data_IF_863416922822
#
_entry.id   IF_863416922822
#
_cell.length_a   1.000
_cell.length_b   1.000
_cell.length_c   1.000
_cell.angle_alpha   90.00
_cell.angle_beta   90.00
_cell.angle_gamma   90.00
#
_symmetry.space_group_name_H-M   'P 1'
#
loop_
_entity.id
_entity.type
_entity.pdbx_description
1 polymer ?
#
# COMPACT_ATOMS: atom_id res chain seq x y z
N UNK A 1 -9.03 6.34 5.07
CA UNK A 1 -9.24 4.73 4.48
C UNK A 1 -8.90 5.09 2.94
N UNK A 2 -8.88 5.86 2.06
CA UNK A 2 -8.58 6.31 1.20
C UNK A 2 -6.92 6.19 -0.01
N UNK A 3 -7.26 5.44 -0.53
CA UNK A 3 -5.49 5.11 -0.91
C UNK A 3 -5.19 5.71 -2.29
N UNK A 4 -4.37 6.90 -1.95
CA UNK A 4 -4.08 7.05 -3.71
C UNK A 4 -2.51 6.66 -4.07
N UNK A 5 -1.89 6.81 -4.86
CA UNK A 5 -0.55 6.08 -5.41
C UNK A 5 -0.09 7.02 -6.81
N UNK A 6 0.89 7.42 -6.26
CA UNK A 6 1.61 8.19 -7.59
C UNK A 6 3.22 7.47 -7.90
N UNK A 7 3.01 7.03 -9.56
CA UNK A 7 3.91 6.59 -9.80
C UNK A 7 4.94 7.63 -10.58
N UNK A 8 5.99 7.24 -9.63
CA UNK A 8 7.44 8.40 -10.36
C UNK A 8 7.50 8.03 -11.79
N UNK A 9 7.27 8.65 -12.83
CA UNK A 9 7.37 8.94 -14.17
C UNK A 9 8.80 9.19 -15.08
N UNK A 10 9.50 9.37 -13.73
CA UNK A 10 10.94 9.50 -14.28
C UNK A 10 12.08 7.96 -13.75
N UNK A 11 11.28 7.62 -12.56
CA UNK A 11 11.70 6.16 -12.34
C UNK A 11 10.77 5.39 -11.75
N UNK A 12 10.17 4.55 -12.65
CA UNK A 12 9.31 3.74 -12.27
C UNK A 12 9.09 2.44 -11.45
N UNK A 13 10.25 2.51 -10.79
CA UNK A 13 10.82 1.90 -10.21
C UNK A 13 10.29 2.64 -8.39
N UNK A 14 9.94 3.62 -8.40
CA UNK A 14 9.32 4.59 -7.21
C UNK A 14 7.37 5.08 -7.50
N UNK A 15 7.38 4.56 -6.26
CA UNK A 15 5.87 5.08 -6.48
C UNK A 15 5.44 5.07 -4.79
N UNK A 16 5.41 6.38 -4.51
CA UNK A 16 4.31 7.18 -2.84
C UNK A 16 3.24 6.39 -3.25
N UNK A 17 2.90 6.09 -2.14
CA UNK A 17 1.31 5.85 -1.26
C UNK A 17 1.05 6.69 -0.08
N UNK A 18 -0.64 7.14 -0.05
CA UNK A 18 -0.79 7.87 1.00
C UNK A 18 -2.41 6.96 1.06
N UNK A 19 -2.52 7.22 2.57
CA UNK A 19 -3.85 7.15 2.93
C UNK A 19 -4.48 7.80 4.27
N UNK A 20 -5.42 7.51 4.20
CA UNK A 20 -5.86 8.14 5.59
C UNK A 20 -5.77 6.94 6.81
N UNK A 21 -5.37 8.21 8.06
CA UNK A 21 -5.30 7.18 9.27
C UNK A 21 -6.43 6.88 9.09
N UNK A 22 -6.23 5.28 9.97
CA UNK A 22 -7.29 5.01 10.51
C UNK A 22 -7.56 4.93 11.71
N UNK A 23 -8.68 5.12 12.60
CA UNK A 23 -9.17 5.22 13.95
C UNK A 23 -8.75 3.75 14.65
N UNK A 24 -7.91 3.21 15.59
CA UNK A 24 -7.79 2.28 16.13
C UNK A 24 -7.12 1.05 15.72
N UNK A 25 -6.20 1.26 14.30
CA UNK A 25 -5.44 0.83 13.89
C UNK A 25 -4.08 0.91 14.56
N UNK A 26 -3.62 -0.06 14.64
CA UNK A 26 -1.89 -0.32 15.76
C UNK A 26 -0.81 0.27 14.10
N UNK A 27 -1.63 -0.41 13.00
CA UNK A 27 -0.25 -0.12 11.82
C UNK A 27 -1.06 -0.87 10.94
N UNK A 28 -0.25 -0.55 9.34
CA UNK A 28 -1.24 -1.00 8.38
C UNK A 28 0.27 -2.02 7.46
N UNK A 29 -0.80 -2.61 6.69
CA UNK A 29 -0.34 -3.41 5.78
C UNK A 29 0.07 -3.12 4.23
N UNK A 30 0.85 -2.51 3.58
CA UNK A 30 0.85 -2.32 2.36
C UNK A 30 1.20 -3.30 1.33
N UNK A 31 -0.07 -3.83 0.91
CA UNK A 31 0.00 -5.03 -0.41
C UNK A 31 0.23 -4.36 -1.67
N UNK A 32 0.69 -5.50 -2.73
CA UNK A 32 1.00 -4.84 -4.14
C UNK A 32 1.42 -5.93 -4.83
N UNK A 33 1.28 -6.27 -5.98
CA UNK A 33 1.62 -7.39 -7.14
C UNK A 33 1.04 -6.74 -8.46
N UNK A 34 1.37 -7.59 -9.24
CA UNK A 34 1.30 -7.50 -10.67
C UNK A 34 -0.74 -7.95 -11.10
N UNK A 35 -1.31 -8.29 -10.04
CA UNK A 35 -2.90 -8.78 -10.35
C UNK A 35 -3.73 -8.16 -9.01
N UNK A 36 -4.43 -7.66 -9.49
CA UNK A 36 -5.52 -7.40 -8.39
C UNK A 36 -6.21 -8.45 -7.09
N UNK A 37 -6.36 -9.57 -7.53
CA UNK A 37 -6.67 -10.62 -7.01
C UNK A 37 -5.19 -11.57 -6.57
N UNK A 38 -4.09 -11.06 -6.60
CA UNK A 38 -2.86 -12.12 -5.93
C UNK A 38 -1.63 -10.40 -5.85
N UNK A 39 -1.96 -9.85 -5.04
CA UNK A 39 -1.42 -9.10 -3.84
C UNK A 39 0.19 -9.90 -3.01
N UNK A 40 0.87 -10.12 -3.80
CA UNK A 40 1.95 -11.17 -3.64
C UNK A 40 2.85 -10.67 -2.52
N UNK A 41 3.03 -9.26 -2.64
CA UNK A 41 4.29 -8.59 -1.85
C UNK A 41 3.74 -7.58 -0.79
N UNK A 42 4.24 -7.54 0.42
CA UNK A 42 3.35 -7.11 1.43
C UNK A 42 4.73 -6.32 2.12
N UNK A 43 4.63 -4.85 2.92
CA UNK A 43 5.28 -3.84 3.59
C UNK A 43 4.23 -3.74 4.83
N UNK A 44 5.10 -3.98 5.81
CA UNK A 44 4.48 -3.75 7.46
C UNK A 44 4.95 -2.40 7.96
N UNK A 45 3.66 -1.50 7.84
CA UNK A 45 4.03 0.06 8.68
C UNK A 45 3.79 -0.52 10.46
N UNK A 46 4.49 -0.38 11.07
CA UNK A 46 3.72 -1.00 12.38
C UNK A 46 3.68 0.50 13.08
N UNK A 47 3.71 1.90 12.47
CA UNK A 47 3.19 2.94 13.04
C UNK A 47 2.42 3.71 12.77
N UNK A 48 0.99 3.55 13.56
CA UNK A 48 -0.25 4.22 12.77
C UNK A 48 -0.27 5.63 12.45
N UNK A 49 0.25 6.25 12.90
CA UNK A 49 0.83 7.77 12.63
C UNK A 49 1.01 7.90 10.98
N UNK A 50 1.91 6.82 10.96
CA UNK A 50 2.57 6.47 9.71
C UNK A 50 0.75 6.39 8.02
N UNK A 51 0.67 7.34 7.19
CA UNK A 51 0.06 7.41 6.69
C UNK A 51 0.90 7.18 5.13
N UNK A 52 1.93 7.62 4.43
CA UNK A 52 2.39 7.13 3.47
C UNK A 52 3.46 6.43 3.37
N UNK A 53 3.82 5.89 2.22
CA UNK A 53 5.23 4.80 1.87
C UNK A 53 5.78 5.15 0.57
N UNK A 54 6.97 5.47 0.08
CA UNK A 54 7.73 5.37 -0.48
C UNK A 54 8.23 3.94 -1.11
N UNK A 55 7.57 3.40 -2.25
CA UNK A 55 8.27 1.85 -2.57
C UNK A 55 9.17 2.43 -3.65
N UNK A 56 10.26 1.76 -3.92
CA UNK A 56 11.07 1.90 -4.59
C UNK A 56 12.17 0.70 -5.59
N UNK A 57 10.93 -0.14 -4.89
CA UNK A 57 11.56 -1.87 -5.49
C UNK A 57 10.85 -2.23 -6.97
N UNK A 58 9.70 -1.40 -7.25
CA UNK A 58 8.74 -1.97 -8.65
C UNK A 58 9.61 -2.06 -9.50
N UNK A 59 8.81 -2.83 -10.65
CA UNK A 59 9.51 -3.03 -11.80
C UNK A 59 9.11 -2.06 -13.25
N UNK A 60 9.69 -1.18 -13.79
CA UNK A 60 9.48 -0.35 -14.65
C UNK A 60 8.82 -0.97 -15.98
N UNK A 61 7.27 -0.42 -16.21
CA UNK A 61 7.10 -0.69 -17.32
C UNK A 61 6.21 -2.02 -17.05
N UNK A 62 5.70 -2.04 -15.83
CA UNK A 62 4.69 -3.09 -15.10
C UNK A 62 4.09 -2.08 -14.50
N UNK A 63 2.55 -2.55 -14.46
CA UNK A 63 1.62 -1.62 -13.81
C UNK A 63 0.93 -2.70 -12.34
N UNK A 64 0.54 -2.19 -11.24
CA UNK A 64 1.00 -2.80 -10.15
C UNK A 64 -0.24 -2.74 -9.91
N UNK A 65 -0.97 -3.15 -8.79
CA UNK A 65 -2.58 -2.96 -8.00
C UNK A 65 -1.99 -3.04 -6.45
N UNK A 66 -2.54 -1.93 -5.31
CA UNK A 66 -2.46 -1.85 -4.14
C UNK A 66 -3.28 -2.13 -3.72
N UNK A 67 -2.90 -2.23 -2.22
CA UNK A 67 -4.02 -2.38 -0.83
C UNK A 67 -3.49 -2.11 0.34
N UNK A 68 -4.07 -1.15 0.89
CA UNK A 68 -3.54 -1.00 2.06
C UNK A 68 -4.64 -1.69 3.33
N UNK A 69 -3.97 -2.68 4.31
CA UNK A 69 -4.76 -3.26 4.91
C UNK A 69 -4.49 -2.69 6.29
N UNK A 70 -5.43 -2.55 7.37
CA UNK A 70 -5.25 -1.94 8.72
C UNK A 70 -5.13 -3.41 9.64
N UNK A 71 -4.05 -3.73 10.74
CA UNK A 71 -4.38 -4.56 11.67
C UNK A 71 -4.12 -3.97 13.44
N UNK A 72 -4.77 -4.82 14.14
CA UNK A 72 -4.56 -4.10 15.15
C UNK A 72 -4.58 -5.82 16.33
N UNK A 73 -5.32 -5.64 17.41
CA UNK A 73 -5.46 -6.97 18.23
C UNK A 73 -6.27 -7.56 17.87
N UNK A 74 -7.69 -7.02 17.23
CA UNK A 74 -8.68 -7.84 16.79
C UNK A 74 -8.43 -8.55 15.80
N UNK A 75 -7.37 -8.15 15.22
CA UNK A 75 -6.80 -9.35 13.32
C UNK A 75 -6.59 -7.98 12.41
N UNK A 76 -7.24 -7.77 11.34
CA UNK A 76 -6.42 -7.37 10.02
C UNK A 76 -8.15 -7.23 9.60
N UNK A 77 -8.39 -5.59 9.11
CA UNK A 77 -9.20 -5.57 8.30
C UNK A 77 -8.64 -4.88 6.48
N UNK A 78 -9.07 -5.49 5.67
CA UNK A 78 -8.66 -5.52 4.46
C UNK A 78 -9.26 -4.37 3.53
N UNK A 79 -8.37 -3.62 2.88
CA UNK A 79 -9.13 -2.38 2.18
C UNK A 79 -9.56 -2.51 0.89
N UNK A 80 -9.14 -1.99 0.14
CA UNK A 80 -9.80 -2.16 -1.06
C UNK A 80 -8.51 -2.01 -2.39
N UNK A 81 -8.51 -2.47 -3.21
CA UNK A 81 -7.49 -2.69 -4.78
C UNK A 81 -7.78 -1.72 -5.11
N UNK A 82 -6.64 -0.44 -5.59
CA UNK A 82 -6.57 0.29 -6.61
C UNK A 82 -5.34 0.03 -7.40
N UNK A 83 -6.09 0.70 -8.59
CA UNK A 83 -4.65 0.11 -9.95
C UNK A 83 -4.64 1.76 -10.27
N UNK A 84 -3.25 1.60 -10.88
CA UNK A 84 -2.34 2.58 -11.69
C UNK A 84 -3.43 3.05 -12.66
#
# INVERSE_FOLDING_TARGET
KKLSVQRNQEDERYALLTWDKVSGADGYLVRFGYQPDFLNQCIQVKDCETTDLLLHILTKGVKYHYRVDTYNDSGITEGVVISE
#
